data_IF_988826167198
#
_entry.id   IF_988826167198
#
_cell.length_a   1.000
_cell.length_b   1.000
_cell.length_c   1.000
_cell.angle_alpha   90.00
_cell.angle_beta   90.00
_cell.angle_gamma   90.00
#
_symmetry.space_group_name_H-M   'P 1'
#
loop_
_entity.id
_entity.type
_entity.pdbx_description
1 polymer ?
#
# COMPACT_ATOMS: atom_id res chain seq x y z
N UNK A 1 7.15 -7.80 -3.65
CA UNK A 1 6.54 -8.19 -2.39
C UNK A 1 6.55 -9.20 -1.53
N UNK A 2 6.03 -10.98 -1.77
CA UNK A 2 6.07 -12.02 -1.57
C UNK A 2 8.01 -12.63 -1.11
N UNK A 3 8.33 -12.23 -2.23
CA UNK A 3 9.74 -12.17 -2.05
C UNK A 3 10.47 -11.46 -0.84
N UNK A 4 10.54 -10.37 -0.94
CA UNK A 4 11.26 -9.91 -0.36
C UNK A 4 10.79 -8.61 0.80
N UNK A 5 9.59 -9.06 1.65
CA UNK A 5 9.22 -9.25 2.58
C UNK A 5 8.17 -10.23 3.50
N UNK A 6 8.72 -11.54 2.88
CA UNK A 6 7.99 -12.63 3.52
C UNK A 6 7.14 -12.55 4.99
N UNK A 7 7.56 -11.63 5.93
CA UNK A 7 7.01 -11.48 6.99
C UNK A 7 5.71 -10.78 6.88
N UNK A 8 4.94 -10.19 5.96
CA UNK A 8 4.19 -9.05 5.72
C UNK A 8 2.69 -10.41 5.08
N UNK A 9 3.40 -11.53 4.43
CA UNK A 9 2.22 -12.71 4.29
C UNK A 9 0.97 -13.45 5.32
N UNK A 10 1.60 -13.42 6.63
CA UNK A 10 0.66 -13.41 7.77
C UNK A 10 -0.22 -12.24 7.65
N UNK A 11 -0.20 -11.70 7.06
CA UNK A 11 -2.15 -10.69 6.96
C UNK A 11 -3.06 -11.16 5.52
N UNK A 12 -2.36 -12.40 4.17
CA UNK A 12 -2.47 -13.36 3.46
C UNK A 12 -2.59 -14.19 3.94
N UNK A 13 -4.49 -14.58 4.65
CA UNK A 13 -4.67 -15.89 5.09
C UNK A 13 -4.98 -16.43 4.24
N UNK A 14 -4.83 -17.67 4.20
CA UNK A 14 -4.24 -19.38 3.56
C UNK A 14 -3.43 -18.82 2.34
N UNK A 15 -2.33 -17.80 2.27
CA UNK A 15 -1.35 -18.04 1.27
C UNK A 15 0.07 -17.45 2.20
N UNK A 16 0.15 -17.41 3.60
CA UNK A 16 1.09 -17.17 4.25
C UNK A 16 2.31 -18.05 4.20
N UNK A 17 2.66 -18.94 3.10
CA UNK A 17 3.57 -19.98 2.92
C UNK A 17 3.59 -19.16 1.61
N UNK A 18 2.94 -19.18 0.29
CA UNK A 18 3.25 -18.87 -0.88
C UNK A 18 4.30 -18.11 -1.43
N UNK A 19 4.72 -18.96 -2.41
CA UNK A 19 6.85 -18.53 -3.04
C UNK A 19 5.78 -17.16 -4.21
N UNK A 20 6.86 -16.57 -4.70
CA UNK A 20 6.72 -15.54 -6.12
C UNK A 20 5.92 -16.46 -6.69
N UNK A 21 6.30 -17.65 -7.15
CA UNK A 21 5.48 -18.05 -8.68
C UNK A 21 4.33 -18.75 -7.79
N UNK A 22 3.72 -19.32 -7.14
CA UNK A 22 2.67 -19.46 -6.17
C UNK A 22 1.59 -17.99 -6.96
N UNK A 23 2.28 -16.98 -6.46
CA UNK A 23 1.52 -15.85 -6.60
C UNK A 23 1.60 -15.14 -7.80
N UNK A 24 2.54 -15.53 -8.83
CA UNK A 24 2.04 -15.37 -10.31
C UNK A 24 0.89 -16.40 -11.15
N UNK A 25 0.81 -17.31 -10.60
CA UNK A 25 -0.54 -17.94 -11.23
C UNK A 25 -2.02 -18.35 -10.16
N UNK A 26 -1.82 -17.46 -9.17
CA UNK A 26 -2.65 -17.36 -8.76
C UNK A 26 -4.22 -16.65 -8.81
N UNK A 27 -5.32 -16.56 -9.29
CA UNK A 27 -6.65 -16.03 -9.54
C UNK A 27 -6.52 -15.26 -8.13
N UNK A 28 -6.69 -15.11 -7.83
CA UNK A 28 -6.71 -14.39 -5.95
C UNK A 28 -5.68 -13.23 -6.13
N UNK A 29 -4.70 -13.24 -6.49
CA UNK A 29 -3.53 -12.41 -6.68
C UNK A 29 -3.63 -11.46 -7.88
N UNK A 30 -4.05 -12.04 -8.93
CA UNK A 30 -4.53 -11.26 -9.66
C UNK A 30 -5.56 -9.96 -10.10
N UNK A 31 -6.61 -10.70 -8.98
CA UNK A 31 -7.64 -9.91 -8.49
C UNK A 31 -7.52 -8.71 -7.74
N UNK A 32 -6.69 -9.55 -6.81
CA UNK A 32 -6.11 -8.52 -5.58
C UNK A 32 -5.09 -6.95 -6.22
N UNK A 33 -4.21 -7.51 -7.17
CA UNK A 33 -2.90 -7.14 -7.92
C UNK A 33 -4.30 -6.33 -8.78
N UNK A 34 -5.05 -6.24 -9.23
CA UNK A 34 -6.07 -4.93 -9.94
C UNK A 34 -6.39 -3.94 -8.89
N UNK A 35 -7.11 -4.22 -7.44
CA UNK A 35 -7.43 -3.45 -6.64
C UNK A 35 -6.20 -2.73 -5.85
N UNK A 36 -5.03 -3.52 -5.88
CA UNK A 36 -4.30 -2.40 -5.11
C UNK A 36 -4.11 -1.48 -6.44
N UNK A 37 -2.99 -1.80 -7.40
CA UNK A 37 -3.50 -0.90 -8.90
C UNK A 37 -4.27 0.15 -8.84
N UNK A 38 -5.52 0.06 -8.89
CA UNK A 38 -6.84 0.63 -8.82
C UNK A 38 -6.52 2.24 -7.66
N UNK A 39 -6.31 1.30 -6.28
CA UNK A 39 -6.51 2.03 -5.18
C UNK A 39 -5.28 3.30 -5.25
N UNK A 40 -4.03 2.38 -5.96
CA UNK A 40 -2.63 4.04 -6.24
C UNK A 40 -3.43 4.48 -7.34
N UNK A 41 -3.74 4.13 -7.96
CA UNK A 41 -4.84 5.54 -9.39
C UNK A 41 -5.20 6.25 -8.54
N UNK A 42 -6.29 5.81 -7.85
CA UNK A 42 -7.13 6.46 -7.13
C UNK A 42 -6.44 8.05 -6.02
N UNK A 43 -5.51 7.22 -5.08
CA UNK A 43 -4.92 8.06 -4.47
C UNK A 43 -4.01 9.36 -5.00
N UNK A 44 -3.02 8.75 -6.61
CA UNK A 44 -2.83 9.65 -7.51
C UNK A 44 -3.50 10.57 -8.01
N UNK A 45 -4.49 10.39 -8.74
CA UNK A 45 -5.39 10.88 -9.36
C UNK A 45 -6.90 12.27 -8.11
N UNK A 46 -6.39 11.68 -7.38
CA UNK A 46 -7.08 12.57 -6.29
C UNK A 46 -6.19 13.39 -5.74
N UNK A 47 -4.82 14.04 -5.95
CA UNK A 47 -4.03 14.39 -4.82
C UNK A 47 -4.05 15.92 -4.64
N UNK A 48 -4.75 16.25 -6.14
CA UNK A 48 -4.72 17.64 -6.34
C UNK A 48 -5.84 18.32 -5.43
N UNK A 49 -7.16 17.04 -5.25
CA UNK A 49 -7.90 17.40 -4.32
C UNK A 49 -7.90 16.94 -3.05
N UNK A 50 -6.89 17.50 -1.91
CA UNK A 50 -6.36 16.98 -1.10
C UNK A 50 -7.94 16.55 0.05
N UNK A 51 -8.84 16.90 0.20
CA UNK A 51 -9.88 16.03 0.93
C UNK A 51 -10.61 15.01 0.34
N UNK A 52 -10.14 14.63 -0.93
CA UNK A 52 -11.21 13.35 -1.45
C UNK A 52 -9.59 12.47 -0.81
N UNK A 53 -8.48 12.97 -1.33
CA UNK A 53 -7.33 12.43 -1.16
C UNK A 53 -7.36 11.87 0.49
N UNK A 54 -7.51 12.45 1.62
CA UNK A 54 -7.44 12.23 2.33
C UNK A 54 -8.68 11.25 3.12
N UNK A 55 -9.65 11.83 2.23
CA UNK A 55 -10.98 10.87 2.31
C UNK A 55 -10.52 8.92 2.16
N UNK A 56 -9.96 9.13 1.02
CA UNK A 56 -10.24 7.91 0.44
C UNK A 56 -8.44 7.12 1.76
N UNK A 57 -7.63 7.42 2.12
CA UNK A 57 -6.88 7.03 3.04
C UNK A 57 -7.92 6.63 4.22
N UNK A 58 -8.07 7.50 4.94
CA UNK A 58 -9.07 7.37 5.75
C UNK A 58 -10.46 6.15 5.47
N UNK A 59 -10.53 6.16 4.95
CA UNK A 59 -11.42 4.47 3.81
C UNK A 59 -10.63 3.55 3.59
N UNK A 60 -9.27 3.61 3.37
CA UNK A 60 -8.40 3.02 2.92
C UNK A 60 -8.30 1.89 4.58
N UNK A 61 -7.52 2.88 5.29
CA UNK A 61 -7.53 2.32 6.45
C UNK A 61 -9.14 1.45 7.18
N UNK A 62 -10.28 1.96 7.02
CA UNK A 62 -11.37 1.33 7.35
C UNK A 62 -11.41 0.14 6.85
N UNK A 63 -11.11 0.16 5.41
CA UNK A 63 -11.26 -1.40 5.07
C UNK A 63 -10.49 -2.57 5.62
N UNK A 64 -9.26 -1.86 6.42
CA UNK A 64 -7.52 -2.94 6.61
C UNK A 64 -8.09 -2.82 8.12
N UNK A 65 -9.08 -2.31 8.94
CA UNK A 65 -9.21 -2.87 10.25
C UNK A 65 -9.16 -4.52 10.42
N UNK A 66 -9.78 -5.50 9.79
CA UNK A 66 -10.72 -6.64 9.61
C UNK A 66 -8.34 -7.27 9.63
N UNK A 67 -7.91 -7.07 9.13
CA UNK A 67 -6.70 -7.63 9.23
C UNK A 67 -5.92 -7.46 10.64
N UNK A 68 -6.40 -6.70 11.00
CA UNK A 68 -5.41 -6.15 12.64
C UNK A 68 -4.28 -6.13 12.43
N UNK A 69 -3.73 -5.21 10.98
CA UNK A 69 -2.33 -4.56 10.74
C UNK A 69 -1.81 -4.04 11.77
N UNK A 70 -0.50 -4.12 12.41
CA UNK A 70 -0.02 -3.25 13.63
C UNK A 70 0.21 -1.88 12.61
N UNK A 71 0.35 -0.64 13.01
CA UNK A 71 -0.39 0.50 12.56
C UNK A 71 1.28 1.74 12.17
N UNK A 72 2.18 0.72 12.53
CA UNK A 72 3.17 1.18 12.46
C UNK A 72 3.51 0.99 10.55
N UNK A 73 2.71 -0.18 10.29
CA UNK A 73 2.80 -0.76 8.94
C UNK A 73 1.96 0.48 8.01
N UNK A 74 1.74 1.31 8.58
CA UNK A 74 1.52 2.46 7.69
C UNK A 74 2.26 3.63 7.18
N UNK A 75 3.40 3.05 8.36
CA UNK A 75 4.26 4.30 8.26
C UNK A 75 5.60 3.55 7.16
N UNK A 76 5.47 1.86 7.83
CA UNK A 76 6.38 1.29 7.15
C UNK A 76 5.72 0.78 5.73
N UNK A 77 4.36 1.05 5.23
CA UNK A 77 4.00 1.09 4.19
C UNK A 77 4.24 2.44 2.97
N UNK A 78 4.77 3.12 3.42
CA UNK A 78 6.02 4.14 3.19
C UNK A 78 6.60 3.42 1.80
N UNK A 79 7.08 1.99 2.84
CA UNK A 79 7.38 0.88 1.71
C UNK A 79 6.75 0.41 0.84
N UNK A 80 5.29 0.08 0.99
CA UNK A 80 4.53 0.00 -0.29
C UNK A 80 4.73 0.95 -1.44
N UNK A 81 4.81 2.39 -1.51
CA UNK A 81 5.45 3.05 -2.76
C UNK A 81 6.64 2.89 -2.62
N UNK A 82 8.04 2.91 -1.89
CA UNK A 82 8.78 2.34 -2.05
C UNK A 82 9.20 1.01 -3.07
N UNK A 83 8.38 -0.17 -2.21
CA UNK A 83 8.38 -1.53 -3.32
C UNK A 83 7.70 -0.97 -4.98
N UNK A 84 7.10 -0.26 -4.43
CA UNK A 84 6.13 -0.12 -5.78
C UNK A 84 7.30 0.82 -7.10
N UNK A 85 7.93 1.90 -6.63
CA UNK A 85 8.98 2.78 -7.27
C UNK A 85 10.14 1.51 -7.21
N UNK A 86 10.70 0.99 -6.95
CA UNK A 86 11.51 0.31 -6.81
C UNK A 86 11.60 -0.81 -7.79
N UNK A 87 10.05 -1.65 -7.79
CA UNK A 87 9.70 -2.46 -8.70
C UNK A 87 9.70 -1.93 -10.62
N UNK A 88 8.67 -0.63 -10.30
CA UNK A 88 8.78 0.36 -11.29
C UNK A 88 9.90 0.75 -11.98
N UNK A 89 11.12 0.99 -11.71
CA UNK A 89 12.35 1.15 -11.60
C UNK A 89 13.12 0.06 -12.32
N UNK A 90 12.50 -1.45 -12.18
CA UNK A 90 13.12 -2.46 -12.95
C UNK A 90 12.27 -2.52 -14.43
N UNK A 91 11.38 -2.39 -14.29
CA UNK A 91 10.27 -1.86 -15.57
C UNK A 91 10.28 -0.95 -16.85
N UNK A 92 11.07 0.61 -15.94
CA UNK A 92 10.33 1.52 -17.06
C UNK A 92 11.68 2.57 -15.90
N UNK A 93 12.14 3.60 -17.03
CA UNK A 93 12.88 4.72 -16.56
C UNK A 93 11.87 5.96 -15.40
N UNK A 94 12.33 6.19 -14.40
CA UNK A 94 11.26 6.96 -13.88
C UNK A 94 12.69 8.21 -12.97
N UNK A 95 12.27 9.21 -13.18
CA UNK A 95 13.31 10.42 -13.04
C UNK A 95 13.15 10.77 -11.49
N UNK A 96 14.44 11.75 -11.29
CA UNK A 96 14.19 12.11 -9.98
C UNK A 96 12.96 12.23 -9.47
N UNK A 97 12.50 13.94 -10.38
CA UNK A 97 11.18 14.34 -9.59
C UNK A 97 10.60 13.59 -9.39
N UNK A 98 9.90 12.36 -10.19
CA UNK A 98 9.00 11.26 -10.37
C UNK A 98 9.05 10.74 -9.15
N UNK A 99 10.23 10.32 -8.77
CA UNK A 99 10.44 9.50 -7.65
C UNK A 99 10.29 10.13 -6.18
N UNK A 100 11.00 11.64 -6.44
CA UNK A 100 10.20 12.50 -5.10
C UNK A 100 8.87 12.63 -4.89
N UNK A 101 8.37 13.13 -5.98
CA UNK A 101 6.63 13.01 -5.84
C UNK A 101 6.10 12.23 -5.48
N UNK A 102 6.46 10.86 -6.33
CA UNK A 102 5.67 9.44 -5.56
C UNK A 102 5.99 9.29 -4.17
N UNK A 103 7.12 9.77 -3.30
CA UNK A 103 7.54 9.26 -1.75
C UNK A 103 6.49 10.57 -1.35
N UNK A 104 6.44 11.42 -1.97
CA UNK A 104 5.69 12.62 -1.17
C UNK A 104 4.23 12.55 -1.01
N UNK A 105 3.85 11.83 -1.91
CA UNK A 105 2.45 11.32 -2.09
C UNK A 105 1.83 9.84 -0.90
N UNK A 106 3.00 9.25 -1.05
CA UNK A 106 2.89 8.40 0.07
C UNK A 106 3.36 8.28 1.60
N UNK A 107 3.88 9.82 1.94
CA UNK A 107 4.05 10.29 2.98
C UNK A 107 2.84 10.83 3.10
N UNK A 108 2.46 11.76 2.65
CA UNK A 108 1.10 12.43 3.21
C UNK A 108 -0.20 11.46 3.21
N UNK A 109 -0.59 10.18 2.02
CA UNK A 109 -1.11 9.22 2.54
C UNK A 109 -1.05 8.22 3.79
N UNK A 110 0.36 8.22 4.08
CA UNK A 110 1.15 6.99 5.29
C UNK A 110 0.42 8.56 6.96
N UNK A 111 0.28 9.55 7.01
CA UNK A 111 0.21 10.40 7.80
C UNK A 111 -1.30 10.37 8.17
N UNK A 112 -1.71 10.78 7.01
CA UNK A 112 -3.14 10.71 7.08
C UNK A 112 -4.12 9.37 7.92
N UNK A 113 -3.39 8.40 7.13
CA UNK A 113 -3.71 6.84 7.90
C UNK A 113 -3.47 6.56 9.04
N UNK A 114 -2.34 7.18 9.48
CA UNK A 114 -1.86 6.80 10.75
C UNK A 114 -2.91 7.58 12.12
N UNK A 115 -2.56 8.92 11.18
CA UNK A 115 -3.84 9.86 12.45
C UNK A 115 -4.97 9.35 12.47
N UNK A 116 -6.07 9.13 11.44
CA UNK A 116 -7.20 7.95 11.20
C UNK A 116 -6.99 7.12 12.37
N UNK A 117 -6.03 5.98 12.09
CA UNK A 117 -5.95 4.84 13.12
C UNK A 117 -5.92 5.26 14.80
N UNK A 118 -5.20 6.39 14.79
CA UNK A 118 -5.37 6.97 16.33
C UNK A 118 -6.28 7.14 16.46
N UNK A 119 -7.18 7.79 15.68
CA UNK A 119 -8.54 8.30 16.32
C UNK A 119 -9.56 7.83 16.66
N UNK A 120 -9.75 6.16 15.52
CA UNK A 120 -10.44 4.67 16.30
C UNK A 120 -10.05 4.62 17.21
N UNK A 121 -8.87 4.81 17.83
CA UNK A 121 -8.04 3.73 18.62
C UNK A 121 -7.90 2.33 18.55
N UNK A 122 -7.47 2.32 17.49
CA UNK A 122 -6.67 0.54 16.80
C UNK A 122 -5.82 0.24 17.64
N UNK A 123 -5.15 -0.70 17.75
CA UNK A 123 -3.71 -0.88 18.47
C UNK A 123 -2.76 -0.81 17.85
N UNK A 124 -1.74 -0.46 18.27
CA UNK A 124 -0.45 -0.09 17.29
C UNK A 124 0.27 -2.11 17.26
#
# INVERSE_FOLDING_TARGET
MFEHYPDLRQYFKGAENFTPDDVQISDRFAKQGQRLLLGTRIIVDTYDDLDTFKAYARETVNRHIKFKMDRNLWLVNFAFFTVMIEHLKEHTTIDVETEKAWLQIGKEFADEAVKHSFDLNLPN
#
